data_IF_527841872959
#
_entry.id   IF_527841872959
#
_cell.length_a   1.000
_cell.length_b   1.000
_cell.length_c   1.000
_cell.angle_alpha   90.00
_cell.angle_beta   90.00
_cell.angle_gamma   90.00
#
_symmetry.space_group_name_H-M   'P 1'
#
loop_
_entity.id
_entity.type
_entity.pdbx_description
1 polymer ?
#
# COMPACT_ATOMS: atom_id res chain seq x y z
N UNK A 1 -27.44 31.16 -21.91
CA UNK A 1 -26.12 31.55 -20.84
C UNK A 1 -26.12 30.36 -19.70
N UNK A 2 -25.50 29.64 -20.04
CA UNK A 2 -24.94 28.97 -18.32
C UNK A 2 -23.68 28.34 -18.75
N UNK A 3 -22.97 28.90 -18.04
CA UNK A 3 -21.35 29.16 -17.96
C UNK A 3 -20.92 27.44 -17.76
N UNK A 4 -20.18 26.61 -18.63
CA UNK A 4 -19.00 25.35 -18.28
C UNK A 4 -18.56 26.30 -17.55
N UNK A 5 -18.60 25.60 -16.07
CA UNK A 5 -16.87 26.19 -14.75
C UNK A 5 -16.06 25.01 -15.21
N UNK A 6 -15.34 25.60 -15.79
CA UNK A 6 -13.70 24.48 -15.89
C UNK A 6 -13.51 24.68 -14.52
N UNK A 7 -13.36 23.61 -13.79
CA UNK A 7 -12.43 23.15 -13.08
C UNK A 7 -10.95 23.29 -12.93
N UNK A 8 -10.40 24.49 -12.89
CA UNK A 8 -9.37 24.91 -12.46
C UNK A 8 -8.32 23.57 -11.85
N UNK A 9 -7.80 22.32 -12.04
CA UNK A 9 -6.90 21.82 -11.11
C UNK A 9 -5.94 23.14 -10.36
N UNK A 10 -6.21 22.49 -9.02
CA UNK A 10 -5.41 23.43 -8.25
C UNK A 10 -3.86 22.55 -8.17
N UNK A 11 -2.64 23.14 -8.67
CA UNK A 11 -1.63 22.75 -8.72
C UNK A 11 -0.23 24.06 -8.15
N UNK A 12 -0.33 23.58 -7.03
CA UNK A 12 0.90 24.49 -6.72
C UNK A 12 2.07 23.93 -6.83
N UNK A 13 3.72 24.74 -7.17
CA UNK A 13 4.60 24.58 -6.95
C UNK A 13 5.95 25.39 -7.01
N UNK A 14 6.41 25.09 -6.44
CA UNK A 14 7.84 25.67 -6.08
C UNK A 14 9.42 25.32 -6.12
N UNK A 15 10.40 26.06 -7.24
CA UNK A 15 11.58 25.52 -7.16
C UNK A 15 12.36 26.32 -6.44
N UNK A 16 13.40 25.45 -5.67
CA UNK A 16 14.27 26.52 -5.03
C UNK A 16 15.68 25.77 -4.60
N UNK A 17 16.70 25.97 -4.12
CA UNK A 17 17.58 25.10 -3.57
C UNK A 17 17.86 24.98 -1.97
N UNK A 18 17.55 23.76 -1.84
CA UNK A 18 17.99 24.22 -0.34
C UNK A 18 18.64 22.76 0.42
N UNK A 19 19.86 22.41 1.38
CA UNK A 19 19.94 21.36 1.87
C UNK A 19 19.33 21.20 3.20
N UNK A 20 18.45 19.81 2.46
CA UNK A 20 17.70 18.96 3.74
C UNK A 20 18.49 18.07 3.94
N UNK A 21 18.12 17.55 5.75
CA UNK A 21 19.13 16.55 6.02
C UNK A 21 17.61 15.09 6.49
N UNK A 22 16.88 13.82 5.99
CA UNK A 22 16.50 13.36 6.05
C UNK A 22 16.88 12.46 7.17
N UNK A 23 15.99 12.05 8.60
CA UNK A 23 16.72 10.71 9.27
C UNK A 23 15.96 9.89 9.12
N UNK A 24 17.11 8.25 8.87
CA UNK A 24 16.00 7.02 9.05
C UNK A 24 15.41 6.65 10.51
N UNK A 25 14.98 5.36 10.29
CA UNK A 25 14.30 4.65 11.14
C UNK A 25 15.32 4.45 12.25
N UNK A 26 16.90 4.10 11.78
CA UNK A 26 17.84 4.04 12.67
C UNK A 26 18.37 5.21 13.22
N UNK A 27 18.05 6.25 12.76
CA UNK A 27 19.29 7.93 13.48
C UNK A 27 20.08 8.14 12.57
N UNK A 28 20.10 7.53 11.44
CA UNK A 28 21.04 7.85 10.62
C UNK A 28 20.91 9.13 9.93
N UNK A 29 21.53 9.81 8.86
CA UNK A 29 21.28 11.32 8.45
C UNK A 29 21.73 11.08 7.28
N UNK A 30 20.62 11.60 6.09
CA UNK A 30 20.87 11.44 5.04
C UNK A 30 20.70 13.04 4.38
N UNK A 31 22.15 13.19 3.92
CA UNK A 31 22.09 14.73 3.24
C UNK A 31 21.18 15.02 1.65
N UNK A 32 20.16 16.11 1.47
CA UNK A 32 19.87 15.66 0.38
C UNK A 32 19.83 17.31 -0.31
N UNK A 33 19.96 17.69 -1.45
CA UNK A 33 19.85 18.99 -2.14
C UNK A 33 18.43 18.84 -2.67
N UNK A 34 17.55 19.63 -2.31
CA UNK A 34 15.63 19.79 -2.24
C UNK A 34 15.88 20.58 -3.59
N UNK A 35 15.16 20.40 -4.86
CA UNK A 35 14.90 21.39 -5.89
C UNK A 35 13.93 22.06 -5.83
N UNK A 36 12.65 21.02 -6.02
CA UNK A 36 11.68 21.42 -6.09
C UNK A 36 10.64 20.69 -5.00
N UNK A 37 9.46 21.51 -4.84
CA UNK A 37 8.35 20.69 -3.82
C UNK A 37 7.39 20.89 -4.82
N UNK A 38 5.98 20.14 -4.90
CA UNK A 38 5.16 20.20 -6.02
C UNK A 38 3.75 19.86 -5.16
N UNK A 39 2.54 20.40 -5.36
CA UNK A 39 1.34 19.68 -4.56
C UNK A 39 0.34 19.89 -6.22
N UNK A 40 -0.31 18.53 -6.73
CA UNK A 40 -0.80 18.43 -7.66
C UNK A 40 -2.36 17.69 -6.50
N UNK A 41 -3.60 18.46 -7.19
CA UNK A 41 -5.02 17.68 -7.26
C UNK A 41 -5.20 16.90 -8.33
N UNK A 42 -5.15 15.84 -7.82
CA UNK A 42 -5.22 14.63 -9.41
C UNK A 42 -6.73 13.84 -8.73
N UNK A 43 -8.11 13.35 -9.43
CA UNK A 43 -8.36 12.78 -9.32
C UNK A 43 -9.13 12.63 -8.06
N UNK A 44 -9.12 13.97 -7.05
CA UNK A 44 -9.73 14.34 -5.97
C UNK A 44 -8.79 13.54 -5.00
N UNK A 45 -7.72 13.45 -5.29
CA UNK A 45 -6.38 13.07 -4.17
C UNK A 45 -5.36 13.69 -4.80
N UNK A 46 -5.12 14.85 -3.34
CA UNK A 46 -3.83 15.55 -3.48
C UNK A 46 -2.85 14.93 -2.79
N UNK A 47 -1.97 14.80 -4.01
CA UNK A 47 -0.49 14.61 -3.28
C UNK A 47 0.58 15.47 -3.41
N UNK A 48 1.79 15.51 -2.73
CA UNK A 48 2.85 16.41 -2.72
C UNK A 48 3.85 15.39 -3.20
N UNK A 49 4.73 16.14 -3.60
CA UNK A 49 5.92 15.30 -4.38
C UNK A 49 7.03 16.61 -4.24
N UNK A 50 8.53 15.96 -3.81
CA UNK A 50 10.12 16.21 -4.07
C UNK A 50 10.65 16.07 -4.89
N UNK A 51 11.33 16.75 -5.31
CA UNK A 51 12.34 16.27 -6.22
C UNK A 51 13.99 16.87 -5.56
N UNK A 52 15.28 16.43 -5.61
CA UNK A 52 15.74 16.33 -4.60
C UNK A 52 17.45 15.62 -5.85
N UNK A 53 18.68 16.25 -4.62
CA UNK A 53 19.86 15.88 -5.48
C UNK A 53 20.47 14.64 -4.31
N UNK A 54 21.15 13.58 -4.49
CA UNK A 54 21.76 12.81 -3.22
C UNK A 54 23.24 12.74 -4.19
N UNK A 55 24.27 12.74 -3.27
CA UNK A 55 25.74 12.20 -3.54
C UNK A 55 25.33 10.48 -3.48
N UNK A 56 26.42 9.94 -4.34
CA UNK A 56 26.65 8.25 -4.50
C UNK A 56 26.54 8.01 -3.07
N UNK A 57 27.36 7.90 -1.91
CA UNK A 57 27.48 7.68 -1.03
C UNK A 57 25.79 7.37 -0.14
N UNK A 58 25.08 8.57 0.16
CA UNK A 58 23.85 8.90 0.21
C UNK A 58 23.30 8.15 -0.08
N UNK A 59 23.07 7.89 -1.88
CA UNK A 59 22.18 6.78 -2.50
C UNK A 59 22.29 5.36 -2.24
N UNK A 60 23.96 4.95 -2.00
CA UNK A 60 24.20 3.47 -1.58
C UNK A 60 23.17 3.40 -0.15
N UNK A 61 23.39 4.66 0.67
CA UNK A 61 22.66 4.16 2.19
C UNK A 61 21.54 4.25 1.92
N UNK A 62 20.62 4.60 1.42
CA UNK A 62 18.98 4.79 0.75
C UNK A 62 19.05 3.22 0.32
N UNK A 63 19.47 2.83 -0.84
CA UNK A 63 19.70 1.20 -1.12
C UNK A 63 19.76 0.49 -0.06
N UNK A 64 20.74 0.58 0.50
CA UNK A 64 21.27 -0.97 1.68
C UNK A 64 20.71 -0.48 2.92
N UNK A 65 19.60 0.58 3.53
CA UNK A 65 18.80 0.42 4.12
C UNK A 65 17.09 0.13 3.99
N UNK A 66 16.98 0.22 2.55
CA UNK A 66 15.80 0.45 1.62
C UNK A 66 15.16 1.77 2.56
N UNK A 67 15.66 2.46 2.49
CA UNK A 67 15.07 3.68 3.16
C UNK A 67 14.17 4.27 1.91
N UNK A 68 13.36 5.21 2.26
CA UNK A 68 12.40 5.84 1.36
C UNK A 68 11.41 4.87 0.26
N UNK A 69 11.08 3.54 0.72
CA UNK A 69 10.65 2.89 0.24
C UNK A 69 11.23 2.47 -1.29
N UNK A 70 12.88 2.64 -1.37
CA UNK A 70 13.94 2.25 -1.95
C UNK A 70 14.04 0.30 -2.05
N UNK A 71 13.15 -0.61 -1.91
CA UNK A 71 13.20 -1.58 -1.23
C UNK A 71 13.86 -2.45 -2.82
N UNK A 72 14.47 -3.90 -2.52
CA UNK A 72 15.07 -4.43 -3.97
C UNK A 72 13.89 -4.50 -4.54
N UNK A 73 12.47 -5.18 -4.29
CA UNK A 73 11.92 -5.20 -5.44
C UNK A 73 11.11 -4.28 -5.74
N UNK A 74 11.14 -3.18 -4.98
CA UNK A 74 10.19 -2.09 -5.47
C UNK A 74 10.93 -1.04 -7.04
N UNK A 75 12.02 -1.65 -7.22
CA UNK A 75 13.26 -0.92 -8.46
C UNK A 75 12.94 -1.93 -9.86
N UNK A 76 12.09 -1.14 -10.47
CA UNK A 76 11.93 -1.80 -12.01
C UNK A 76 13.18 -2.13 -12.64
N UNK A 77 13.66 -3.45 -12.91
CA UNK A 77 14.70 -3.77 -13.66
C UNK A 77 16.38 -2.85 -13.62
N UNK A 78 16.12 -2.10 -12.74
CA UNK A 78 17.10 -0.86 -11.84
C UNK A 78 18.33 -1.38 -11.23
N UNK A 79 18.37 -3.13 -10.68
CA UNK A 79 19.01 -3.53 -10.18
C UNK A 79 20.49 -3.73 -10.89
N UNK A 80 20.46 -3.18 -11.76
CA UNK A 80 22.05 -3.56 -12.46
C UNK A 80 22.61 -2.43 -13.02
N UNK A 81 22.00 -1.10 -12.83
CA UNK A 81 21.79 0.19 -13.23
C UNK A 81 23.04 0.84 -12.17
N UNK A 82 24.67 1.16 -13.08
CA UNK A 82 25.47 1.61 -12.64
C UNK A 82 25.17 3.69 -12.59
N UNK A 83 25.31 3.80 -11.55
CA UNK A 83 25.36 5.29 -11.54
C UNK A 83 26.98 5.58 -11.62
N UNK A 84 27.45 6.69 -11.80
CA UNK A 84 28.71 7.56 -12.29
C UNK A 84 28.88 8.05 -10.67
N UNK A 85 30.15 8.35 -10.24
CA UNK A 85 30.62 8.18 -8.87
C UNK A 85 30.38 9.67 -9.17
N UNK A 86 31.05 11.04 -9.74
CA UNK A 86 31.14 12.38 -9.64
C UNK A 86 29.94 12.90 -9.88
N UNK A 87 28.93 12.10 -10.29
CA UNK A 87 27.86 13.34 -10.87
C UNK A 87 26.23 12.97 -9.31
N UNK A 88 25.67 13.71 -9.15
CA UNK A 88 24.65 13.91 -8.41
C UNK A 88 23.72 12.87 -8.97
N UNK A 89 22.90 12.11 -8.25
CA UNK A 89 21.67 11.86 -8.39
C UNK A 89 20.26 12.45 -8.27
N UNK A 90 19.61 12.57 -9.21
CA UNK A 90 18.42 13.11 -8.95
C UNK A 90 17.21 12.37 -8.38
N UNK A 91 16.40 12.42 -7.70
CA UNK A 91 15.20 11.72 -6.86
C UNK A 91 14.01 12.72 -7.34
N UNK A 92 13.19 11.77 -7.47
CA UNK A 92 11.86 12.30 -7.10
C UNK A 92 10.49 11.22 -6.35
N UNK A 93 10.47 11.86 -5.13
CA UNK A 93 9.91 11.23 -4.15
C UNK A 93 8.25 11.69 -3.75
N UNK A 94 7.21 11.11 -3.18
CA UNK A 94 5.78 11.49 -3.14
C UNK A 94 5.77 11.52 -1.30
N UNK A 95 4.94 12.14 -0.79
CA UNK A 95 4.53 12.14 1.05
C UNK A 95 3.81 11.44 1.17
N UNK A 96 3.80 10.25 2.22
CA UNK A 96 2.85 9.40 2.46
C UNK A 96 1.77 9.79 2.59
N UNK A 97 0.70 9.42 2.04
CA UNK A 97 -1.07 9.94 2.19
C UNK A 97 -1.46 10.41 3.96
N UNK A 98 -1.02 9.93 4.38
CA UNK A 98 -1.11 9.85 6.40
C UNK A 98 -0.50 10.96 6.75
N UNK A 99 0.24 11.82 6.05
CA UNK A 99 1.27 12.72 6.49
C UNK A 99 0.89 13.85 5.72
N UNK A 100 0.04 14.20 4.87
CA UNK A 100 -0.53 14.98 3.86
C UNK A 100 -1.33 16.38 4.97
N UNK A 101 -2.14 15.59 6.20
CA UNK A 101 -2.75 16.34 7.00
C UNK A 101 -1.37 17.20 8.29
N UNK A 102 -0.07 16.85 8.20
CA UNK A 102 0.57 17.27 8.90
C UNK A 102 1.58 18.29 7.88
N UNK A 103 1.45 18.12 6.39
CA UNK A 103 2.06 18.71 5.52
C UNK A 103 1.47 20.10 5.46
N UNK A 104 -0.20 19.97 5.28
CA UNK A 104 -0.54 21.12 4.69
C UNK A 104 -1.38 21.99 6.42
N UNK A 105 -0.76 21.96 7.29
CA UNK A 105 -0.39 22.64 8.68
C UNK A 105 -1.01 23.70 8.16
N UNK A 106 -0.19 24.30 7.69
CA UNK A 106 -0.20 25.61 7.31
C UNK A 106 -0.72 26.47 6.07
N UNK A 107 -1.59 25.41 4.97
CA UNK A 107 -2.54 25.80 4.48
C UNK A 107 -1.92 24.40 2.77
N UNK A 108 -2.31 25.19 1.51
CA UNK A 108 -2.73 24.02 0.26
C UNK A 108 -1.46 24.43 -0.46
N UNK A 109 -0.92 25.61 -0.28
CA UNK A 109 0.03 26.04 -0.95
C UNK A 109 1.74 25.40 -1.12
N UNK A 110 2.42 25.33 -2.24
CA UNK A 110 3.96 24.99 -1.87
C UNK A 110 4.57 25.57 -0.35
N UNK A 111 5.01 26.96 -0.95
CA UNK A 111 5.80 27.90 0.05
C UNK A 111 4.90 27.40 1.53
N UNK A 112 3.93 27.30 1.98
CA UNK A 112 3.50 26.76 3.41
C UNK A 112 3.90 25.65 3.33
N UNK A 113 3.78 24.58 2.64
CA UNK A 113 3.98 23.22 2.77
C UNK A 113 5.96 22.93 3.23
N UNK A 114 6.78 23.82 2.36
CA UNK A 114 8.16 24.14 2.89
C UNK A 114 8.32 24.37 3.84
N UNK A 115 7.26 25.96 4.50
CA UNK A 115 7.71 26.29 5.63
C UNK A 115 7.42 25.47 7.06
N UNK A 116 6.41 24.51 6.62
CA UNK A 116 6.07 23.02 8.08
C UNK A 116 7.15 22.42 7.73
N UNK A 117 7.81 21.78 6.15
CA UNK A 117 9.23 20.58 6.33
C UNK A 117 10.59 21.72 6.81
N UNK A 118 10.63 22.89 6.80
CA UNK A 118 12.18 23.29 7.66
C UNK A 118 11.55 23.86 8.70
N UNK A 119 10.35 24.00 9.53
CA UNK A 119 10.43 24.17 10.63
C UNK A 119 10.80 23.05 11.51
N UNK A 120 11.00 23.64 13.15
CA UNK A 120 11.37 22.63 13.55
C UNK A 120 10.26 22.31 14.91
N UNK A 121 9.28 21.76 14.06
CA UNK A 121 7.87 21.22 14.71
C UNK A 121 7.99 19.81 14.72
N UNK A 122 6.98 19.28 15.62
CA UNK A 122 7.02 18.05 15.36
C UNK A 122 6.22 17.52 13.89
N UNK A 123 5.58 18.23 13.28
CA UNK A 123 4.99 18.07 12.12
C UNK A 123 6.26 18.20 11.24
N UNK A 124 7.11 19.21 11.37
CA UNK A 124 8.55 19.25 10.04
C UNK A 124 9.38 18.13 10.52
N UNK A 125 9.47 17.33 12.28
CA UNK A 125 10.32 16.26 11.93
C UNK A 125 9.90 15.33 11.91
N UNK A 126 8.43 14.85 11.61
CA UNK A 126 7.90 13.80 11.20
C UNK A 126 8.08 13.95 9.61
N UNK A 127 7.82 14.51 8.69
CA UNK A 127 7.97 14.92 7.26
C UNK A 127 9.57 14.74 6.86
N UNK A 128 10.46 14.92 8.18
CA UNK A 128 11.92 15.21 7.29
C UNK A 128 12.84 13.59 7.85
N UNK A 129 11.49 12.58 8.43
CA UNK A 129 11.79 11.01 7.96
C UNK A 129 12.22 10.16 6.90
N UNK A 130 12.84 9.71 6.55
CA UNK A 130 12.76 9.08 5.11
C UNK A 130 11.62 7.97 4.76
N UNK A 131 11.03 7.95 6.01
CA UNK A 131 9.91 6.65 5.82
C UNK A 131 8.55 7.96 5.12
N UNK A 132 8.48 9.24 5.77
CA UNK A 132 7.54 9.69 5.31
C UNK A 132 7.41 10.09 3.85
N UNK A 133 8.55 9.32 2.76
CA UNK A 133 8.66 9.22 1.80
C UNK A 133 9.07 8.18 0.51
N UNK A 134 8.03 8.21 -0.71
CA UNK A 134 8.41 7.14 -1.14
C UNK A 134 9.05 7.63 -2.40
N UNK A 135 10.27 7.08 -2.80
CA UNK A 135 11.00 7.49 -3.88
C UNK A 135 10.09 7.49 -5.33
N UNK A 136 10.01 8.19 -5.81
CA UNK A 136 8.71 7.23 -7.60
C UNK A 136 10.08 6.98 -8.66
N UNK A 137 11.41 8.14 -8.45
CA UNK A 137 12.25 8.33 -9.92
C UNK A 137 13.62 8.33 -9.63
N UNK A 138 14.48 7.31 -9.79
CA UNK A 138 15.89 7.52 -9.29
C UNK A 138 16.87 8.00 -11.00
N UNK A 139 17.32 9.37 -11.21
CA UNK A 139 18.16 9.45 -12.48
C UNK A 139 19.05 10.04 -12.40
N UNK A 140 20.21 10.07 -13.23
CA UNK A 140 21.23 10.60 -13.25
C UNK A 140 21.45 11.18 -14.44
N UNK A 141 21.73 12.50 -14.57
CA UNK A 141 22.23 13.12 -16.11
C UNK A 141 23.72 12.82 -16.38
N UNK A 142 23.60 12.15 -17.51
CA UNK A 142 25.11 11.90 -18.18
C UNK A 142 25.34 12.77 -19.10
N UNK A 143 26.94 13.13 -19.59
CA UNK A 143 27.28 13.71 -20.49
C UNK A 143 27.47 13.06 -21.85
N UNK A 144 27.27 13.16 -22.95
CA UNK A 144 27.43 12.21 -23.99
C UNK A 144 28.73 12.43 -24.18
N UNK A 145 29.43 10.92 -24.40
CA UNK A 145 30.95 10.67 -24.96
C UNK A 145 30.89 12.23 -26.09
N UNK A 146 32.35 12.68 -26.29
CA UNK A 146 32.22 14.29 -27.27
C UNK A 146 31.80 13.42 -28.82
N UNK A 147 32.53 11.54 -29.18
CA UNK A 147 32.02 11.70 -30.15
C UNK A 147 30.56 11.60 -30.35
N UNK A 148 29.00 11.68 -30.15
CA UNK A 148 27.71 11.82 -30.27
C UNK A 148 26.98 13.56 -30.23
N UNK A 149 27.95 14.22 -29.70
CA UNK A 149 27.91 15.34 -29.79
C UNK A 149 27.23 16.39 -28.32
N UNK A 150 27.32 17.54 -28.19
CA UNK A 150 27.32 18.31 -26.46
C UNK A 150 25.85 17.91 -26.01
N UNK A 151 24.86 17.06 -26.08
CA UNK A 151 24.25 16.66 -25.49
C UNK A 151 24.09 15.92 -23.97
N UNK A 152 23.16 15.85 -23.02
CA UNK A 152 23.09 15.03 -22.22
C UNK A 152 21.91 13.98 -22.48
N UNK A 153 22.05 12.46 -21.67
CA UNK A 153 21.01 11.67 -21.41
C UNK A 153 20.58 11.54 -20.35
N UNK A 154 19.41 11.21 -20.04
CA UNK A 154 19.08 11.05 -18.53
C UNK A 154 18.96 9.55 -18.39
N UNK A 155 19.68 8.35 -17.84
CA UNK A 155 19.47 7.23 -17.48
C UNK A 155 18.95 7.17 -15.68
N UNK A 156 18.18 5.90 -15.61
CA UNK A 156 17.30 6.10 -14.37
C UNK A 156 16.56 5.22 -14.23
N UNK A 157 15.62 4.69 -13.47
CA UNK A 157 14.87 3.71 -13.48
C UNK A 157 13.86 4.72 -12.26
N UNK A 158 12.52 3.73 -12.52
CA UNK A 158 11.05 3.78 -11.62
C UNK A 158 10.68 3.22 -10.46
N UNK A 159 10.42 3.38 -9.16
CA UNK A 159 10.06 2.68 -8.58
C UNK A 159 8.59 2.25 -8.64
N UNK A 160 8.13 1.15 -8.22
CA UNK A 160 6.67 0.93 -8.30
C UNK A 160 5.73 1.63 -7.39
N UNK A 161 6.46 2.74 -7.34
CA UNK A 161 5.64 3.68 -5.86
C UNK A 161 5.43 4.83 -7.52
N UNK A 162 6.02 5.21 -8.40
CA UNK A 162 5.89 5.55 -9.37
C UNK A 162 4.28 5.61 -10.12
N UNK A 163 3.59 6.16 -10.26
CA UNK A 163 2.65 6.05 -11.02
C UNK A 163 2.44 5.60 -12.35
N UNK A 164 1.91 4.44 -13.12
CA UNK A 164 2.20 4.31 -14.21
C UNK A 164 2.10 5.25 -15.19
N UNK A 165 3.24 5.23 -15.75
CA UNK A 165 3.44 6.29 -17.16
C UNK A 165 1.70 6.01 -18.67
N UNK A 166 1.72 5.19 -18.12
CA UNK A 166 0.13 4.43 -18.83
C UNK A 166 -1.46 5.23 -18.06
N UNK A 167 -0.85 6.28 -17.14
CA UNK A 167 -2.53 7.02 -17.18
C UNK A 167 -2.24 8.68 -18.22
N UNK A 168 -1.11 8.95 -19.32
CA UNK A 168 -1.42 9.64 -19.79
C UNK A 168 -0.97 9.22 -21.36
N UNK A 169 -1.31 8.26 -21.58
CA UNK A 169 -1.06 7.89 -23.18
C UNK A 169 -1.62 6.32 -22.67
N UNK A 170 -2.91 5.81 -23.28
CA UNK A 170 -3.83 5.38 -24.16
C UNK A 170 -5.31 5.09 -23.45
N UNK A 171 -5.89 5.96 -24.13
CA UNK A 171 -7.40 5.19 -24.04
C UNK A 171 -7.13 3.65 -24.81
N UNK A 172 -7.64 2.55 -24.12
CA UNK A 172 -7.85 1.55 -24.38
C UNK A 172 -7.98 0.08 -24.11
N UNK A 173 -8.35 -0.03 -22.63
CA UNK A 173 -9.02 -1.13 -21.92
C UNK A 173 -9.44 -0.54 -20.93
N UNK A 174 -10.87 -0.81 -19.85
CA UNK A 174 -10.82 -0.68 -18.73
C UNK A 174 -10.39 -1.30 -17.68
N UNK A 175 -9.41 -1.32 -16.76
CA UNK A 175 -9.01 -2.38 -15.95
C UNK A 175 -10.05 -3.01 -15.36
N UNK A 176 -10.13 -4.49 -15.09
CA UNK A 176 -11.28 -4.91 -14.69
C UNK A 176 -11.19 -4.92 -13.09
N UNK A 177 -12.74 -4.32 -12.81
CA UNK A 177 -12.73 -3.89 -11.42
C UNK A 177 -12.72 -5.53 -10.45
N UNK A 178 -11.99 -5.34 -8.98
CA UNK A 178 -11.73 -6.47 -8.31
C UNK A 178 -13.20 -7.28 -7.98
N UNK A 179 -14.18 -6.69 -8.20
CA UNK A 179 -15.29 -7.64 -8.37
C UNK A 179 -15.75 -8.24 -8.96
N UNK A 180 -15.19 -8.28 -10.56
CA UNK A 180 -15.29 -9.02 -11.48
C UNK A 180 -13.93 -10.34 -11.36
N UNK A 181 -13.10 -9.51 -10.78
CA UNK A 181 -11.90 -10.41 -10.84
C UNK A 181 -12.16 -11.81 -10.05
N UNK A 182 -13.08 -11.01 -8.69
CA UNK A 182 -13.46 -11.82 -7.98
C UNK A 182 -14.55 -13.23 -8.15
N UNK A 183 -15.84 -12.27 -9.13
CA UNK A 183 -16.52 -13.33 -10.02
C UNK A 183 -16.27 -14.38 -11.01
N UNK A 184 -14.83 -13.51 -11.56
CA UNK A 184 -14.32 -14.17 -12.95
C UNK A 184 -13.47 -15.60 -12.37
N UNK A 185 -12.59 -15.84 -10.96
CA UNK A 185 -12.18 -16.33 -10.56
C UNK A 185 -13.34 -17.94 -9.63
N UNK A 186 -14.24 -17.20 -9.10
CA UNK A 186 -15.43 -18.33 -8.52
C UNK A 186 -16.11 -19.05 -9.72
N UNK A 187 -16.63 -18.23 -10.48
CA UNK A 187 -17.21 -18.97 -12.15
C UNK A 187 -15.97 -19.32 -12.88
N UNK A 188 -14.98 -19.52 -13.44
CA UNK A 188 -13.90 -20.15 -13.00
C UNK A 188 -13.42 -21.38 -12.82
N UNK A 189 -14.17 -21.30 -11.13
CA UNK A 189 -14.06 -22.65 -10.34
C UNK A 189 -15.21 -23.24 -10.48
N UNK A 190 -16.39 -22.97 -10.84
CA UNK A 190 -17.49 -23.29 -10.56
C UNK A 190 -18.52 -23.59 -9.42
N UNK A 191 -17.39 -22.44 -8.13
CA UNK A 191 -18.23 -22.09 -7.24
C UNK A 191 -19.28 -21.23 -7.45
N UNK A 192 -20.30 -21.96 -6.65
CA UNK A 192 -21.85 -21.21 -6.48
C UNK A 192 -21.29 -19.44 -5.62
N UNK A 193 -21.97 -18.27 -5.78
CA UNK A 193 -21.78 -17.49 -5.15
C UNK A 193 -23.19 -16.73 -5.12
N UNK A 194 -23.46 -15.96 -4.36
CA UNK A 194 -24.46 -14.67 -4.33
C UNK A 194 -24.08 -13.70 -3.90
N UNK A 195 -24.90 -12.43 -4.66
CA UNK A 195 -24.29 -11.26 -4.85
C UNK A 195 -25.39 -10.67 -3.78
N UNK A 196 -24.50 -10.43 -2.91
CA UNK A 196 -25.84 -9.68 -1.06
C UNK A 196 -25.89 -8.50 -1.18
N UNK A 197 -24.70 -7.39 -1.80
CA UNK A 197 -24.56 -6.12 -1.65
C UNK A 197 -23.35 -5.99 -2.88
N UNK A 198 -23.29 -4.52 -3.53
CA UNK A 198 -22.38 -4.36 -4.35
C UNK A 198 -21.21 -4.41 -3.53
N UNK A 199 -19.96 -4.66 -4.67
CA UNK A 199 -18.89 -5.00 -3.57
C UNK A 199 -18.65 -6.75 -2.27
N UNK A 200 -19.88 -7.00 -2.23
CA UNK A 200 -20.27 -8.13 -1.11
C UNK A 200 -21.14 -9.50 -1.86
N UNK A 201 -20.20 -10.21 -1.54
CA UNK A 201 -20.23 -11.84 -2.25
C UNK A 201 -20.77 -12.49 -1.12
N UNK A 202 -21.62 -13.52 -1.11
CA UNK A 202 -21.83 -14.93 -0.31
C UNK A 202 -21.36 -16.05 -1.06
N UNK A 203 -20.82 -17.13 0.13
CA UNK A 203 -20.77 -18.15 -0.63
C UNK A 203 -20.93 -18.79 0.50
N UNK A 204 -21.57 -20.41 0.36
CA UNK A 204 -21.53 -21.51 1.33
C UNK A 204 -20.55 -22.47 0.34
N UNK A 205 -19.55 -22.41 1.53
CA UNK A 205 -18.28 -23.29 2.08
C UNK A 205 -18.57 -24.80 2.39
N UNK A 206 -18.01 -25.84 1.52
CA UNK A 206 -18.09 -27.08 2.42
C UNK A 206 -16.80 -27.67 2.47
N UNK A 207 -15.89 -27.98 3.49
CA UNK A 207 -14.77 -28.18 3.74
C UNK A 207 -14.98 -29.92 4.04
N UNK A 208 -13.23 -30.69 4.61
CA UNK A 208 -13.74 -31.53 5.06
C UNK A 208 -14.30 -31.92 6.46
N UNK A 209 -14.28 -30.53 7.31
CA UNK A 209 -15.04 -30.62 8.77
C UNK A 209 -15.99 -29.87 9.10
N UNK A 210 -16.50 -29.40 8.01
CA UNK A 210 -17.92 -28.61 7.86
C UNK A 210 -18.00 -28.23 6.36
N UNK A 211 -19.70 -27.43 7.36
CA UNK A 211 -19.83 -26.21 6.18
C UNK A 211 -20.41 -25.24 6.91
N UNK A 212 -19.54 -23.81 5.95
CA UNK A 212 -19.62 -22.27 6.72
C UNK A 212 -20.01 -21.33 5.45
N UNK A 213 -20.05 -19.94 6.13
CA UNK A 213 -20.31 -18.96 5.17
C UNK A 213 -19.22 -18.43 4.98
N UNK A 214 -18.74 -17.98 3.39
CA UNK A 214 -17.48 -17.11 3.32
C UNK A 214 -18.28 -16.09 2.83
N UNK A 215 -17.59 -14.75 3.32
CA UNK A 215 -17.76 -13.53 2.50
C UNK A 215 -16.85 -12.45 2.12
N UNK A 216 -17.14 -12.55 0.86
CA UNK A 216 -15.79 -11.68 0.08
C UNK A 216 -16.49 -10.16 0.17
N UNK A 217 -15.86 -9.46 0.39
CA UNK A 217 -15.71 -7.90 0.44
C UNK A 217 -14.64 -7.36 -0.72
N UNK A 218 -14.94 -6.42 -1.90
CA UNK A 218 -14.21 -5.39 -2.50
C UNK A 218 -14.27 -4.07 -2.09
N UNK A 219 -13.18 -3.47 -1.54
CA UNK A 219 -13.97 -1.65 -1.60
C UNK A 219 -12.93 -1.35 -2.97
N UNK A 220 -13.39 -0.54 -3.81
CA UNK A 220 -12.97 -0.39 -5.05
C UNK A 220 -12.06 0.97 -4.61
N UNK A 221 -12.58 1.86 -3.51
CA UNK A 221 -11.86 2.97 -3.21
C UNK A 221 -10.83 3.13 -2.67
N UNK A 222 -11.50 1.90 -1.55
CA UNK A 222 -10.45 1.73 -0.57
C UNK A 222 -8.81 0.90 -1.74
N UNK A 223 -9.39 0.31 -2.19
CA UNK A 223 -8.58 -0.71 -3.25
C UNK A 223 -7.92 -1.74 -2.32
N UNK A 224 -9.33 -2.39 -1.69
CA UNK A 224 -9.18 -3.65 -0.62
C UNK A 224 -9.72 -5.05 -1.25
N UNK A 225 -9.45 -6.27 -0.87
CA UNK A 225 -10.23 -7.31 -0.82
C UNK A 225 -10.29 -7.65 0.36
N UNK A 226 -11.05 -8.13 0.97
CA UNK A 226 -11.11 -9.25 2.44
C UNK A 226 -12.09 -10.11 1.97
N UNK A 227 -11.55 -11.51 2.46
CA UNK A 227 -12.36 -12.72 2.71
C UNK A 227 -12.52 -13.17 3.98
N UNK A 228 -14.12 -13.33 4.65
CA UNK A 228 -14.05 -13.86 5.71
C UNK A 228 -14.91 -15.29 5.89
N UNK A 229 -14.35 -16.07 6.61
CA UNK A 229 -14.87 -17.14 6.58
C UNK A 229 -15.41 -17.31 7.99
N UNK A 230 -16.88 -17.48 7.95
CA UNK A 230 -17.84 -17.09 9.78
C UNK A 230 -18.14 -18.60 9.87
N UNK A 231 -17.67 -18.70 11.10
CA UNK A 231 -17.91 -20.26 11.56
C UNK A 231 -19.72 -19.71 12.14
N UNK A 232 -20.28 -21.00 12.00
CA UNK A 232 -21.93 -21.57 11.95
C UNK A 232 -22.25 -21.35 13.15
N UNK A 233 -21.41 -21.25 14.25
CA UNK A 233 -22.19 -21.34 15.54
C UNK A 233 -21.30 -19.90 16.71
N UNK A 234 -22.44 -19.27 17.14
CA UNK A 234 -21.72 -18.22 18.55
C UNK A 234 -20.86 -19.28 19.44
N UNK A 235 -19.80 -18.34 19.72
CA UNK A 235 -19.63 -18.96 21.29
C UNK A 235 -20.17 -18.13 22.22
N UNK A 236 -20.44 -19.20 23.18
CA UNK A 236 -20.85 -19.07 24.56
C UNK A 236 -20.26 -17.54 25.40
N UNK A 237 -21.37 -17.00 25.78
CA UNK A 237 -20.46 -16.12 26.68
C UNK A 237 -19.58 -16.60 27.70
N UNK A 238 -19.65 -17.50 28.83
CA UNK A 238 -18.62 -18.27 29.34
C UNK A 238 -17.32 -18.85 28.88
N UNK A 239 -18.00 -18.97 27.42
CA UNK A 239 -16.22 -19.69 26.80
C UNK A 239 -15.49 -18.49 26.03
N UNK A 240 -16.07 -17.40 25.79
CA UNK A 240 -15.32 -16.40 24.82
C UNK A 240 -14.07 -16.17 25.38
N UNK A 241 -14.15 -15.44 26.53
CA UNK A 241 -12.71 -15.52 27.12
C UNK A 241 -11.70 -16.51 26.88
N UNK A 242 -11.88 -17.65 27.18
CA UNK A 242 -10.49 -18.99 27.00
C UNK A 242 -10.61 -19.02 25.60
N UNK A 243 -12.08 -18.80 24.67
CA UNK A 243 -11.94 -18.89 23.02
C UNK A 243 -10.85 -17.66 22.77
N UNK A 244 -11.29 -16.25 23.19
CA UNK A 244 -10.04 -15.04 22.79
C UNK A 244 -8.65 -14.99 22.92
N UNK A 245 -8.07 -16.27 24.14
CA UNK A 245 -6.73 -16.51 24.34
C UNK A 245 -6.35 -17.81 23.90
N UNK A 246 -7.07 -19.16 23.59
CA UNK A 246 -6.81 -19.42 22.34
C UNK A 246 -6.86 -18.92 20.78
N UNK A 247 -7.41 -18.24 20.42
CA UNK A 247 -7.70 -18.13 19.23
C UNK A 247 -6.36 -16.65 19.05
N UNK A 248 -5.84 -15.84 20.16
CA UNK A 248 -4.56 -15.12 20.09
C UNK A 248 -3.82 -15.75 20.16
N UNK A 249 -3.46 -16.89 20.90
CA UNK A 249 -2.07 -17.95 20.69
C UNK A 249 -1.95 -18.71 19.63
N UNK A 250 -3.05 -18.98 18.82
CA UNK A 250 -2.83 -19.56 17.21
C UNK A 250 -2.69 -18.33 16.40
N UNK A 251 -3.26 -17.51 16.74
CA UNK A 251 -3.02 -16.10 15.53
C UNK A 251 -1.29 -15.70 15.78
N UNK A 252 -0.36 -16.11 16.59
CA UNK A 252 1.00 -16.17 16.43
C UNK A 252 1.75 -16.55 15.83
N UNK A 253 1.12 -18.03 15.66
CA UNK A 253 2.01 -18.53 14.24
C UNK A 253 1.44 -18.49 12.94
N UNK A 254 0.36 -17.52 13.05
CA UNK A 254 -0.30 -18.16 11.53
C UNK A 254 0.53 -16.84 10.10
N UNK A 255 1.07 -17.44 9.16
CA UNK A 255 1.58 -16.16 8.54
C UNK A 255 0.60 -15.01 7.62
N UNK A 256 -0.59 -16.26 7.14
CA UNK A 256 -1.37 -15.48 6.76
C UNK A 256 -2.66 -15.24 7.56
N UNK A 257 -3.71 -14.22 7.55
CA UNK A 257 -5.14 -13.97 7.93
C UNK A 257 -5.01 -13.81 9.25
N UNK A 258 -6.08 -13.80 10.27
CA UNK A 258 -5.89 -13.92 11.46
C UNK A 258 -7.75 -14.43 11.92
N UNK A 259 -8.09 -15.39 12.69
CA UNK A 259 -9.22 -14.96 13.73
C UNK A 259 -9.28 -13.99 14.82
N UNK A 260 -10.56 -13.60 14.25
CA UNK A 260 -11.55 -12.88 15.27
C UNK A 260 -12.69 -13.28 16.12
N UNK A 261 -12.77 -12.60 17.05
CA UNK A 261 -13.77 -13.04 17.88
C UNK A 261 -14.55 -12.33 18.11
N UNK A 262 -16.03 -11.27 18.03
CA UNK A 262 -17.02 -10.71 18.93
C UNK A 262 -17.13 -11.15 20.01
N UNK A 263 -16.46 -10.31 21.00
CA UNK A 263 -16.89 -10.73 22.38
C UNK A 263 -18.25 -10.29 22.95
N UNK A 264 -19.15 -9.17 22.14
CA UNK A 264 -20.71 -9.12 22.72
C UNK A 264 -21.37 -10.00 22.05
N UNK A 265 -21.18 -10.64 21.12
CA UNK A 265 -22.30 -11.55 20.94
C UNK A 265 -21.40 -12.96 20.69
N UNK A 266 -20.35 -13.33 20.17
CA UNK A 266 -19.75 -14.41 20.31
C UNK A 266 -19.53 -14.86 18.64
N UNK A 267 -19.69 -13.94 17.89
CA UNK A 267 -19.71 -13.97 16.49
C UNK A 267 -17.48 -14.76 16.07
N UNK A 268 -17.67 -15.76 15.62
CA UNK A 268 -16.34 -16.13 15.23
C UNK A 268 -16.14 -15.94 13.86
N UNK A 269 -14.43 -15.78 13.01
CA UNK A 269 -14.70 -15.53 12.00
C UNK A 269 -13.27 -15.67 11.77
N UNK A 270 -12.43 -16.27 10.39
CA UNK A 270 -11.38 -16.36 10.05
C UNK A 270 -11.19 -14.90 8.83
N UNK A 271 -10.20 -13.87 9.16
CA UNK A 271 -10.23 -12.86 7.77
C UNK A 271 -8.88 -12.99 7.40
N UNK A 272 -8.93 -13.00 6.27
CA UNK A 272 -7.48 -12.54 5.05
C UNK A 272 -8.13 -11.69 4.36
N UNK A 273 -6.86 -10.49 4.17
CA UNK A 273 -7.30 -9.50 3.37
C UNK A 273 -5.95 -8.83 2.65
N UNK A 274 -6.19 -8.10 1.60
CA UNK A 274 -5.15 -7.67 0.67
C UNK A 274 -5.12 -6.37 -0.07
N UNK A 275 -4.42 -5.21 -0.01
CA UNK A 275 -4.69 -4.18 -0.24
C UNK A 275 -3.44 -4.25 -1.30
N UNK A 276 -4.53 -3.52 -2.69
CA UNK A 276 -4.17 -3.39 -4.14
C UNK A 276 -4.42 -2.14 -4.47
N UNK A 277 -3.54 -0.92 -3.16
CA UNK A 277 -3.69 0.30 -3.73
C UNK A 277 -2.91 0.75 -4.80
N UNK A 278 -1.82 -0.02 -5.23
CA UNK A 278 -1.03 0.49 -5.80
C UNK A 278 -0.30 -0.77 -6.89
N UNK A 279 -1.28 -1.75 -6.81
CA UNK A 279 -1.35 -2.91 -8.10
C UNK A 279 -2.53 -3.24 -8.65
N UNK A 280 -3.24 -4.30 -8.68
CA UNK A 280 -4.28 -5.11 -8.81
C UNK A 280 -4.27 -6.09 -8.70
N UNK A 281 -5.39 -6.66 -7.72
CA UNK A 281 -5.86 -7.83 -7.64
C UNK A 281 -5.87 -8.72 -9.03
N UNK A 282 -5.29 -10.18 -8.92
CA UNK A 282 -5.11 -11.16 -10.07
C UNK A 282 -5.66 -11.64 -9.63
N UNK A 283 -6.53 -12.72 -10.84
CA UNK A 283 -7.00 -14.27 -10.43
C UNK A 283 -6.16 -14.76 -9.13
N UNK A 284 -5.18 -15.07 -9.76
CA UNK A 284 -3.77 -15.89 -8.52
C UNK A 284 -3.66 -15.15 -7.62
N UNK A 285 -4.24 -14.02 -7.02
CA UNK A 285 -4.12 -12.97 -5.73
C UNK A 285 -4.94 -13.65 -4.46
N UNK A 286 -5.91 -13.23 -5.95
CA UNK A 286 -7.56 -13.63 -4.69
C UNK A 286 -7.61 -14.98 -4.95
N UNK A 287 -6.99 -16.22 -5.46
CA UNK A 287 -7.06 -17.24 -5.31
C UNK A 287 -6.41 -18.09 -3.89
N UNK A 288 -4.85 -17.42 -4.23
CA UNK A 288 -4.66 -17.49 -2.37
C UNK A 288 -5.02 -16.90 -1.57
N UNK A 289 -5.21 -15.95 -1.41
CA UNK A 289 -6.43 -15.04 -0.26
C UNK A 289 -7.23 -16.24 -0.39
N UNK A 290 -8.51 -16.74 -1.09
CA UNK A 290 -9.30 -17.64 -0.95
C UNK A 290 -9.12 -19.25 -0.14
N UNK A 291 -8.20 -19.50 -0.99
CA UNK A 291 -7.90 -20.47 -0.50
C UNK A 291 -6.70 -21.21 0.60
N UNK A 292 -6.00 -19.95 1.07
CA UNK A 292 -5.69 -19.43 2.44
C UNK A 292 -6.81 -19.66 3.73
N UNK A 293 -7.45 -18.89 3.39
CA UNK A 293 -8.92 -18.77 4.30
C UNK A 293 -9.58 -19.70 4.23
N UNK A 294 -10.17 -20.60 3.50
CA UNK A 294 -10.93 -21.91 3.22
C UNK A 294 -10.07 -23.12 3.95
N UNK A 295 -8.89 -23.39 4.05
CA UNK A 295 -7.96 -24.18 4.60
C UNK A 295 -7.57 -23.78 5.92
N UNK A 296 -7.90 -22.84 6.35
CA UNK A 296 -7.26 -22.63 7.79
C UNK A 296 -8.48 -22.65 8.39
N UNK A 297 -9.82 -22.60 8.17
CA UNK A 297 -10.55 -22.52 8.84
C UNK A 297 -11.20 -23.73 8.77
N UNK A 298 -11.13 -24.71 7.74
CA UNK A 298 -11.87 -25.80 7.60
C UNK A 298 -10.57 -27.01 8.88
N UNK A 299 -9.23 -26.60 8.35
CA UNK A 299 -8.60 -27.23 9.93
C UNK A 299 -8.62 -27.15 10.94
N UNK A 300 -9.55 -25.96 11.14
CA UNK A 300 -9.43 -25.32 13.10
C UNK A 300 -10.68 -25.81 13.15
N UNK A 301 -11.89 -25.85 12.20
CA UNK A 301 -13.06 -26.12 12.56
C UNK A 301 -13.71 -27.18 13.65
N UNK A 302 -12.77 -28.39 13.82
CA UNK A 302 -12.70 -29.36 15.10
C UNK A 302 -12.72 -28.92 16.19
N UNK A 303 -11.26 -28.36 15.96
CA UNK A 303 -10.51 -27.49 17.17
C UNK A 303 -11.84 -26.74 17.96
N UNK A 304 -12.41 -25.45 16.96
CA UNK A 304 -13.34 -24.45 17.22
C UNK A 304 -14.62 -25.51 18.20
N UNK A 305 -14.97 -26.09 17.42
CA UNK A 305 -16.41 -27.10 17.91
C UNK A 305 -15.93 -27.69 19.22
N UNK A 306 -14.88 -28.25 19.80
CA UNK A 306 -14.51 -29.25 21.05
C UNK A 306 -14.42 -27.57 21.68
N UNK A 307 -13.36 -26.64 21.55
CA UNK A 307 -12.88 -25.32 22.22
C UNK A 307 -14.56 -24.73 22.37
N UNK A 308 -15.18 -24.20 21.51
CA UNK A 308 -16.81 -23.89 21.80
C UNK A 308 -17.75 -24.55 22.80
N UNK A 309 -17.75 -25.68 22.81
CA UNK A 309 -18.50 -27.10 23.56
C UNK A 309 -18.28 -27.73 25.05
N UNK A 310 -16.94 -26.98 25.31
CA UNK A 310 -15.90 -27.18 26.62
C UNK A 310 -16.47 -26.98 27.92
N UNK A 311 -17.76 -27.61 28.59
CA UNK A 311 -18.25 -27.35 30.02
C UNK A 311 -17.00 -27.90 30.53
N UNK A 312 -16.70 -27.20 31.59
CA UNK A 312 -16.01 -27.39 32.51
C UNK A 312 -14.47 -28.40 32.33
N UNK A 313 -13.44 -28.48 31.64
CA UNK A 313 -12.36 -29.19 32.29
C UNK A 313 -11.71 -28.40 34.00
N UNK A 314 -12.45 -28.85 34.68
CA UNK A 314 -11.73 -29.79 36.00
C UNK A 314 -9.89 -29.64 35.77
#
# INVERSE_FOLDING_TARGET
MAGSGNGSKAQSRLDFDHELVFRTLTGDSLTASVKRLELTDAEERLACTLSFEVQQDVYRQLMAGEWMGLHAAARSDGAGMAFEADQPIELRAVLRHSLMKAALHHGTEAEQVLQTLLQDSEAGRALRQSESWLILEVKQQVKLPEEFGTGSLKKGYRTFWAEPAAVQAASGNPRPAMNEIVEGYLSGKEIPYERVADGLLRITFTGMNGSWIVLVRTDEEKRICIVYSVYPELVPEEHRAGMAVFLTGENYDLEVGSFELDTADGELRYRTSIDVEHDRLTRELFGRLFTTNVVIMDHYFHVLHDAAAQEEME
#
